data_IF_458507687384
#
_entry.id   IF_458507687384
#
_cell.length_a   1.000
_cell.length_b   1.000
_cell.length_c   1.000
_cell.angle_alpha   90.00
_cell.angle_beta   90.00
_cell.angle_gamma   90.00
#
_symmetry.space_group_name_H-M   'P 1'
#
loop_
_entity.id
_entity.type
_entity.pdbx_description
1 polymer ?
#
# COMPACT_ATOMS: atom_id res chain seq x y z
N UNK A 1 7.71 -2.54 17.03
CA UNK A 1 7.93 -3.16 15.40
C UNK A 1 8.44 -2.20 14.48
N UNK A 2 7.49 -1.12 14.41
CA UNK A 2 7.38 -0.34 12.95
C UNK A 2 8.88 0.17 12.91
N UNK A 3 9.04 0.99 13.83
CA UNK A 3 10.69 2.15 14.02
C UNK A 3 11.28 0.92 13.62
N UNK A 4 11.59 -0.06 14.48
CA UNK A 4 13.19 -1.09 14.13
C UNK A 4 13.01 -1.52 12.86
N UNK A 5 11.68 -1.72 11.64
CA UNK A 5 11.42 -2.21 10.23
C UNK A 5 12.35 -0.72 9.45
N UNK A 6 11.56 0.47 9.63
CA UNK A 6 11.65 1.84 9.05
C UNK A 6 13.39 1.89 9.51
N UNK A 7 13.98 2.06 10.17
CA UNK A 7 15.35 1.74 10.95
C UNK A 7 16.84 1.17 9.75
N UNK A 8 15.92 -0.55 9.42
CA UNK A 8 16.67 -1.17 8.69
C UNK A 8 16.02 -0.99 6.82
N UNK A 9 15.41 -0.63 6.50
CA UNK A 9 14.68 0.22 5.33
C UNK A 9 16.04 1.20 5.19
N UNK A 10 16.14 2.01 6.05
CA UNK A 10 17.12 3.15 5.45
C UNK A 10 18.41 2.65 5.32
N UNK A 11 18.64 1.50 6.06
CA UNK A 11 20.28 0.94 5.84
C UNK A 11 20.17 0.17 4.48
N UNK A 12 19.29 0.15 4.17
CA UNK A 12 20.03 -0.14 3.03
C UNK A 12 20.55 -0.14 1.70
N UNK A 13 21.99 -0.81 1.21
CA UNK A 13 22.25 -0.62 0.28
C UNK A 13 21.88 -0.41 -1.52
N UNK A 14 21.27 -2.12 -1.74
CA UNK A 14 20.35 -1.80 -2.70
C UNK A 14 18.97 -2.52 -2.06
N UNK A 15 17.85 -2.09 -3.08
CA UNK A 15 16.29 -2.16 -2.85
C UNK A 15 16.14 -3.15 -4.45
N UNK A 16 15.64 -4.53 -4.02
CA UNK A 16 15.36 -5.26 -4.93
C UNK A 16 14.36 -6.26 -4.65
N UNK A 17 13.78 -7.26 -5.19
CA UNK A 17 13.30 -8.17 -4.79
C UNK A 17 14.07 -8.85 -3.79
N UNK A 18 15.10 -9.77 -3.48
CA UNK A 18 15.73 -10.27 -2.96
C UNK A 18 15.85 -9.67 -1.41
N UNK A 19 16.03 -8.38 -1.43
CA UNK A 19 16.54 -7.74 -0.45
C UNK A 19 15.11 -7.18 0.44
N UNK A 20 14.00 -6.67 -0.38
CA UNK A 20 12.55 -6.97 0.79
C UNK A 20 11.91 -7.93 1.15
N UNK A 21 12.08 -9.32 0.22
CA UNK A 21 11.24 -9.94 0.63
C UNK A 21 12.14 -11.20 1.61
N UNK A 22 13.00 -10.67 2.26
CA UNK A 22 14.12 -11.27 3.27
C UNK A 22 13.12 -11.82 4.76
N UNK A 23 13.41 -12.31 5.34
CA UNK A 23 13.31 -12.90 6.90
C UNK A 23 13.02 -11.72 7.75
N UNK A 24 13.63 -11.04 7.23
CA UNK A 24 13.54 -9.61 8.75
C UNK A 24 12.49 -8.51 8.59
N UNK A 25 11.65 -8.64 6.63
CA UNK A 25 10.75 -8.61 6.65
C UNK A 25 9.19 -8.73 6.30
N UNK A 26 9.27 -10.26 6.59
CA UNK A 26 8.77 -11.38 6.77
C UNK A 26 7.52 -11.06 8.06
N UNK A 27 6.15 -10.85 7.78
CA UNK A 27 5.47 -10.34 8.63
C UNK A 27 4.89 -11.89 9.68
N UNK A 28 4.04 -12.47 8.60
CA UNK A 28 3.41 -14.19 8.74
C UNK A 28 3.59 -14.75 7.34
N UNK A 29 3.66 -16.19 7.43
CA UNK A 29 3.79 -17.43 6.77
C UNK A 29 3.14 -18.22 6.95
N UNK A 30 2.42 -18.89 5.74
CA UNK A 30 1.48 -20.04 6.15
C UNK A 30 1.25 -20.68 4.95
N UNK A 31 1.81 -21.51 4.77
CA UNK A 31 2.10 -22.60 2.96
C UNK A 31 2.93 -21.83 2.29
N UNK A 32 2.06 -21.40 1.37
CA UNK A 32 2.70 -20.91 0.48
C UNK A 32 1.88 -19.15 0.54
N UNK A 33 1.70 -18.59 0.89
CA UNK A 33 1.50 -17.03 1.80
C UNK A 33 2.15 -17.08 2.31
N UNK A 34 2.92 -15.55 1.85
CA UNK A 34 3.79 -14.45 2.50
C UNK A 34 3.61 -13.16 2.54
N UNK A 35 3.15 -12.94 3.80
CA UNK A 35 3.12 -11.20 4.03
C UNK A 35 4.19 -10.48 4.73
N UNK A 36 4.42 -9.35 3.72
CA UNK A 36 6.04 -9.13 4.08
C UNK A 36 5.53 -7.50 4.59
N UNK A 37 6.79 -7.03 5.36
CA UNK A 37 6.28 -5.49 5.56
C UNK A 37 6.38 -4.76 4.61
N UNK A 38 5.81 -3.50 4.35
CA UNK A 38 6.16 -1.95 3.66
C UNK A 38 5.47 -0.76 4.51
N UNK A 39 6.27 -0.10 4.12
CA UNK A 39 5.63 1.13 4.85
C UNK A 39 4.46 1.88 4.48
N UNK A 40 3.17 1.32 4.38
CA UNK A 40 2.15 1.57 4.11
C UNK A 40 1.12 2.20 5.71
N UNK A 41 1.77 2.35 6.70
CA UNK A 41 1.36 2.47 8.06
C UNK A 41 0.68 4.24 8.11
N UNK A 42 0.48 4.76 7.30
CA UNK A 42 0.25 6.36 7.59
C UNK A 42 -1.34 6.09 7.26
N UNK A 43 -2.12 6.52 7.98
CA UNK A 43 -3.39 6.66 7.69
C UNK A 43 -3.76 8.37 8.01
N UNK A 44 -4.51 8.53 6.86
CA UNK A 44 -5.12 9.83 6.90
C UNK A 44 -6.44 10.20 7.11
N UNK A 45 -6.51 10.48 8.41
CA UNK A 45 -7.78 10.74 9.17
C UNK A 45 -9.02 12.04 8.72
N UNK A 46 -8.30 12.94 7.63
CA UNK A 46 -9.04 13.81 7.47
C UNK A 46 -9.45 13.70 6.08
N UNK A 47 -9.31 12.45 5.73
CA UNK A 47 -10.02 12.18 4.38
C UNK A 47 -11.07 12.08 3.91
N UNK A 48 -11.42 12.42 2.66
CA UNK A 48 -12.95 12.50 2.37
C UNK A 48 -13.16 11.50 1.56
N UNK A 49 -12.01 10.53 1.32
CA UNK A 49 -12.20 9.40 0.20
C UNK A 49 -11.31 8.53 0.70
N UNK A 50 -11.98 7.31 0.88
CA UNK A 50 -10.91 6.28 0.88
C UNK A 50 -11.28 5.39 -0.59
N UNK A 51 -9.83 4.79 -0.72
CA UNK A 51 -9.56 3.86 -1.63
C UNK A 51 -9.18 2.69 -1.41
N UNK A 52 -9.63 1.58 -1.46
CA UNK A 52 -9.29 0.32 -0.89
C UNK A 52 -8.92 -0.97 -2.07
N UNK A 53 -7.74 -1.11 -2.54
CA UNK A 53 -7.27 -1.98 -2.86
C UNK A 53 -7.32 -3.20 -2.19
N UNK A 54 -6.76 -4.45 -3.04
CA UNK A 54 -7.02 -6.11 -2.31
C UNK A 54 -5.29 -6.41 -1.52
N UNK A 55 -4.37 -5.69 -1.72
CA UNK A 55 -3.12 -5.95 -1.32
C UNK A 55 -1.83 -5.03 -2.24
N UNK A 56 -0.85 -4.56 -1.56
CA UNK A 56 0.12 -3.96 -2.35
C UNK A 56 0.98 -4.96 -3.21
N UNK A 57 1.11 -4.47 -4.65
CA UNK A 57 2.17 -5.69 -5.50
C UNK A 57 3.72 -5.17 -5.29
N UNK A 58 4.42 -6.20 -5.87
CA UNK A 58 5.82 -5.79 -5.83
C UNK A 58 6.64 -4.49 -6.09
N UNK A 59 5.92 -4.30 -6.96
CA UNK A 59 6.31 -2.88 -7.44
C UNK A 59 5.79 -1.17 -6.38
N UNK A 60 4.83 -1.21 -5.72
CA UNK A 60 4.33 -0.14 -4.74
C UNK A 60 5.72 -0.81 -3.48
N UNK A 61 5.50 -2.07 -3.29
CA UNK A 61 6.45 -2.68 -2.39
C UNK A 61 8.29 -1.62 -1.94
N UNK A 62 8.69 -2.30 -3.51
CA UNK A 62 9.48 -1.92 -4.38
C UNK A 62 9.83 0.14 -3.98
N UNK A 63 9.22 0.43 -4.47
CA UNK A 63 8.68 2.45 -4.28
C UNK A 63 8.88 2.20 -3.05
N UNK A 64 8.15 1.78 -1.88
CA UNK A 64 7.76 2.48 -0.64
C UNK A 64 9.22 1.92 -0.02
N UNK A 65 9.94 1.13 -0.02
CA UNK A 65 11.34 1.31 0.43
C UNK A 65 12.03 1.94 -0.01
N UNK A 66 11.99 2.18 -1.35
CA UNK A 66 12.79 3.46 -1.76
C UNK A 66 12.83 4.94 -1.68
N UNK A 67 11.43 4.94 -1.05
CA UNK A 67 11.14 6.12 -0.32
C UNK A 67 11.92 6.86 0.65
N UNK A 68 11.49 5.60 1.79
CA UNK A 68 12.32 5.16 3.09
C UNK A 68 13.39 5.56 2.74
N UNK A 69 14.09 4.56 2.09
CA UNK A 69 15.59 5.21 1.84
C UNK A 69 15.91 6.58 1.51
N UNK A 70 15.54 6.95 0.65
CA UNK A 70 15.41 8.48 0.28
C UNK A 70 14.98 9.71 1.65
N UNK A 71 14.74 8.83 2.75
CA UNK A 71 14.33 10.40 3.95
C UNK A 71 12.66 10.59 3.64
N UNK A 72 12.12 9.74 3.10
CA UNK A 72 10.18 10.65 2.75
C UNK A 72 9.98 10.02 4.21
N UNK A 73 8.82 10.74 4.50
CA UNK A 73 7.73 10.21 5.63
C UNK A 73 7.07 9.28 5.28
N UNK A 74 6.16 8.74 5.98
CA UNK A 74 5.11 7.90 5.81
C UNK A 74 4.33 8.62 5.42
N UNK A 75 3.73 9.50 4.96
CA UNK A 75 2.76 10.19 4.47
C UNK A 75 3.09 10.11 2.49
N UNK A 76 4.48 10.92 2.59
CA UNK A 76 4.93 10.41 1.69
C UNK A 76 5.42 9.27 0.63
N UNK A 77 5.36 8.54 1.19
CA UNK A 77 5.57 7.13 0.70
C UNK A 77 4.92 6.61 0.80
N UNK A 78 3.26 7.02 0.61
CA UNK A 78 2.01 6.11 0.69
C UNK A 78 1.54 6.77 -0.41
N UNK A 79 1.71 8.26 -0.25
CA UNK A 79 1.26 8.56 -1.82
C UNK A 79 1.85 8.71 -2.83
N UNK A 80 3.32 8.84 -2.67
CA UNK A 80 4.29 7.77 -4.31
C UNK A 80 4.13 6.58 -4.23
N UNK A 81 3.64 5.83 -3.14
CA UNK A 81 3.62 4.37 -4.09
C UNK A 81 2.05 3.28 -3.97
N UNK A 82 1.56 4.57 -3.59
CA UNK A 82 -0.35 3.75 -3.78
C UNK A 82 -0.76 3.64 -5.09
N UNK A 83 -1.12 2.60 -5.50
CA UNK A 83 -2.05 2.29 -6.76
C UNK A 83 -1.50 2.63 -8.36
N UNK A 84 0.25 2.97 -7.92
CA UNK A 84 1.37 3.63 -9.17
C UNK A 84 1.00 2.60 -10.26
N UNK A 85 1.43 3.23 -11.64
CA UNK A 85 1.01 2.55 -12.88
C UNK A 85 -0.04 3.43 -13.46
N UNK A 86 -0.18 2.47 -14.43
CA UNK A 86 -1.86 2.58 -14.67
C UNK A 86 -3.29 1.96 -14.50
N UNK A 87 -2.98 1.59 -13.18
CA UNK A 87 -3.84 1.48 -12.45
C UNK A 87 -4.37 2.83 -11.71
N UNK A 88 -3.14 3.64 -11.12
CA UNK A 88 -3.48 4.90 -10.72
C UNK A 88 -4.14 5.85 -12.05
N UNK A 89 -3.74 5.76 -13.19
CA UNK A 89 -4.32 6.24 -14.18
C UNK A 89 -5.89 6.02 -14.41
N UNK A 90 -6.09 4.62 -14.44
CA UNK A 90 -7.24 4.25 -14.77
C UNK A 90 -8.18 4.72 -13.65
N UNK A 91 -7.76 4.69 -12.33
CA UNK A 91 -8.99 5.42 -11.34
C UNK A 91 -8.97 6.53 -11.51
N UNK A 92 -8.00 7.72 -11.86
CA UNK A 92 -8.03 8.92 -12.12
C UNK A 92 -9.56 8.95 -13.14
N UNK A 93 -9.05 8.08 -13.86
CA UNK A 93 -10.16 8.46 -15.33
C UNK A 93 -11.74 7.80 -14.96
N UNK A 94 -11.91 6.88 -14.14
CA UNK A 94 -12.88 6.93 -13.28
C UNK A 94 -13.94 7.53 -12.28
N UNK A 95 -12.74 8.49 -11.66
CA UNK A 95 -13.18 9.21 -10.14
C UNK A 95 -13.81 10.34 -11.58
N UNK A 96 -13.10 10.60 -11.90
CA UNK A 96 -13.50 11.94 -13.31
C UNK A 96 -15.10 11.61 -13.69
N UNK A 97 -15.05 10.58 -14.52
CA UNK A 97 -16.07 10.15 -14.97
C UNK A 97 -17.45 10.08 -14.09
N UNK A 98 -17.25 10.05 -12.91
CA UNK A 98 -18.38 9.64 -12.19
C UNK A 98 -18.10 11.00 -11.36
N UNK A 99 -17.79 12.17 -11.77
CA UNK A 99 -17.59 13.75 -11.08
C UNK A 99 -17.33 14.02 -9.86
N UNK A 100 -16.78 12.80 -9.51
CA UNK A 100 -16.22 13.01 -7.79
C UNK A 100 -15.41 14.44 -7.86
N UNK A 101 -14.50 14.57 -8.79
CA UNK A 101 -13.68 15.72 -8.73
C UNK A 101 -14.61 17.19 -8.85
N UNK A 102 -15.73 17.07 -8.99
CA UNK A 102 -17.00 18.27 -8.77
C UNK A 102 -17.27 18.60 -7.57
N UNK A 103 -17.74 17.02 -7.07
CA UNK A 103 -18.18 16.93 -5.65
C UNK A 103 -16.99 17.38 -4.82
N UNK A 104 -15.89 17.41 -4.85
CA UNK A 104 -14.85 17.63 -4.55
C UNK A 104 -14.30 19.35 -4.91
N UNK A 105 -14.63 19.68 -5.70
CA UNK A 105 -14.49 21.27 -6.33
C UNK A 105 -12.52 20.94 -6.56
N UNK A 106 -12.18 20.29 -7.22
CA UNK A 106 -10.91 20.12 -7.93
C UNK A 106 -11.09 19.78 -9.51
N UNK A 107 -10.24 20.23 -10.00
CA UNK A 107 -10.02 20.29 -11.45
C UNK A 107 -9.98 18.54 -12.04
N UNK A 108 -9.44 17.88 -11.25
CA UNK A 108 -9.23 16.40 -11.59
C UNK A 108 -8.61 15.61 -10.76
N UNK A 109 -9.35 14.21 -10.56
CA UNK A 109 -8.81 13.27 -9.25
C UNK A 109 -7.63 13.17 -9.03
N UNK A 110 -6.84 13.70 -10.43
CA UNK A 110 -5.17 12.89 -10.23
C UNK A 110 -4.87 14.13 -8.96
N UNK A 111 -5.48 15.12 -8.56
CA UNK A 111 -4.73 15.93 -7.13
C UNK A 111 -5.07 14.77 -6.19
N UNK A 112 -5.60 14.04 -6.15
CA UNK A 112 -5.96 13.37 -5.08
C UNK A 112 -4.92 12.30 -4.75
N UNK A 113 -4.19 12.10 -5.42
CA UNK A 113 -2.49 11.41 -5.59
C UNK A 113 -1.62 12.30 -5.56
N UNK A 114 -1.72 13.29 -5.02
CA UNK A 114 -0.75 14.60 -4.90
C UNK A 114 0.29 14.07 -3.27
N UNK A 115 1.40 14.42 -3.23
CA UNK A 115 1.85 14.19 -1.87
C UNK A 115 1.36 15.10 -0.84
N UNK A 116 0.70 16.68 -1.59
CA UNK A 116 0.71 17.68 -0.52
C UNK A 116 -1.45 17.10 -0.10
N UNK A 117 -1.91 16.08 -0.90
CA UNK A 117 -3.12 15.74 -0.81
C UNK A 117 -3.63 15.55 0.52
N UNK A 118 -4.78 16.14 1.14
CA UNK A 118 -5.85 15.09 2.34
C UNK A 118 -7.22 14.74 1.84
N UNK A 119 -7.47 15.18 0.91
CA UNK A 119 -8.65 14.25 0.63
C UNK A 119 -8.67 12.74 0.35
N UNK A 120 -7.41 12.37 0.58
CA UNK A 120 -7.44 10.47 0.11
C UNK A 120 -7.01 10.08 1.11
N UNK A 121 -7.68 8.93 1.66
CA UNK A 121 -6.53 7.83 2.30
C UNK A 121 -6.78 6.99 1.42
N UNK A 122 -5.56 6.09 0.87
CA UNK A 122 -5.12 4.64 -0.02
C UNK A 122 -4.96 4.05 0.97
N UNK A 123 -5.55 2.65 0.78
CA UNK A 123 -5.16 1.69 1.69
C UNK A 123 -5.56 0.16 1.09
N UNK A 124 -5.79 -0.96 2.01
CA UNK A 124 -5.58 -2.50 1.17
C UNK A 124 -6.26 -2.73 1.85
N UNK A 125 -7.14 -3.92 1.57
CA UNK A 125 -7.78 -5.34 2.52
C UNK A 125 -7.00 -5.90 3.48
N UNK A 126 -5.88 -6.31 3.06
CA UNK A 126 -4.35 -6.74 3.56
C UNK A 126 -3.38 -5.54 2.91
N UNK A 127 -3.20 -4.64 4.21
CA UNK A 127 -2.29 -3.06 3.88
C UNK A 127 -0.78 -3.74 3.36
N UNK A 128 -0.25 -4.64 4.13
CA UNK A 128 1.29 -5.25 3.35
C UNK A 128 1.31 -6.08 2.12
N UNK A 129 2.21 -6.14 1.22
CA UNK A 129 2.16 -6.65 0.19
C UNK A 129 1.94 -8.45 0.85
N UNK A 130 1.38 -9.10 0.21
CA UNK A 130 1.23 -10.75 -0.13
C UNK A 130 1.83 -11.63 -1.51
N UNK A 131 2.09 -12.59 -1.08
CA UNK A 131 2.98 -13.38 -2.20
C UNK A 131 2.35 -14.98 -1.77
N UNK A 132 2.11 -15.61 -3.40
CA UNK A 132 1.83 -16.62 -3.32
C UNK A 132 2.45 -17.61 -4.26
N UNK A 133 3.51 -18.59 -3.40
CA UNK A 133 4.65 -18.96 -4.43
C UNK A 133 5.13 -17.92 -4.91
N UNK A 134 5.63 -16.73 -4.18
CA UNK A 134 6.63 -15.99 -4.55
C UNK A 134 6.07 -15.03 -5.55
N UNK A 135 4.83 -15.26 -6.12
CA UNK A 135 4.33 -14.27 -6.93
C UNK A 135 3.37 -13.60 -6.68
N UNK A 136 3.40 -12.02 -6.63
CA UNK A 136 1.93 -11.10 -6.41
C UNK A 136 0.36 -11.73 -6.13
N UNK A 137 -0.19 -12.14 -5.04
CA UNK A 137 -0.93 -12.14 -4.95
C UNK A 137 -1.90 -11.44 -5.91
N UNK A 138 -3.14 -12.43 -6.45
CA UNK A 138 -4.34 -11.59 -7.46
C UNK A 138 -5.18 -10.92 -6.45
N UNK A 139 -5.75 -11.63 -5.73
CA UNK A 139 -6.61 -11.49 -5.10
C UNK A 139 -7.74 -12.46 -4.99
N UNK A 140 -7.86 -13.29 -5.90
CA UNK A 140 -8.65 -14.12 -6.63
C UNK A 140 -9.30 -15.42 -5.16
N UNK A 141 -8.87 -15.56 -4.34
CA UNK A 141 -9.40 -16.67 -3.13
C UNK A 141 -8.91 -16.02 -1.68
N UNK A 142 -8.73 -14.29 -1.75
CA UNK A 142 -8.61 -13.91 -0.25
C UNK A 142 -10.19 -14.44 0.84
N UNK A 143 -11.19 -14.49 0.51
CA UNK A 143 -12.01 -15.40 1.87
C UNK A 143 -11.74 -16.82 1.70
N UNK A 144 -11.38 -17.51 1.01
CA UNK A 144 -10.80 -18.85 1.13
C UNK A 144 -9.56 -18.80 1.86
N UNK A 145 -8.56 -17.56 2.29
CA UNK A 145 -7.45 -18.36 2.60
C UNK A 145 -7.37 -17.63 4.01
N UNK A 146 -7.78 -18.33 5.65
CA UNK A 146 -7.80 -17.69 6.97
C UNK A 146 -6.77 -17.21 7.65
N UNK A 147 -5.43 -17.18 7.06
CA UNK A 147 -4.37 -16.57 7.21
C UNK A 147 -4.40 -14.77 7.04
N UNK A 148 -5.35 -14.64 5.65
CA UNK A 148 -5.97 -13.74 5.19
C UNK A 148 -6.61 -13.12 5.63
N UNK A 149 -7.90 -13.19 6.03
CA UNK A 149 -8.86 -13.02 7.06
C UNK A 149 -8.49 -12.65 8.06
N UNK A 150 -8.09 -13.54 9.18
CA UNK A 150 -7.19 -12.80 10.38
C UNK A 150 -6.47 -11.80 10.27
N UNK A 151 -5.60 -11.46 9.03
CA UNK A 151 -4.72 -10.26 8.99
C UNK A 151 -5.58 -9.14 8.72
N UNK A 152 -6.81 -9.53 8.07
CA UNK A 152 -7.59 -8.49 7.82
C UNK A 152 -8.54 -8.22 8.57
N UNK A 153 -8.66 -8.68 9.55
CA UNK A 153 -9.74 -8.64 10.62
C UNK A 153 -8.41 -7.67 11.98
N UNK A 154 -7.92 -7.90 12.02
CA UNK A 154 -6.72 -7.40 12.69
C UNK A 154 -6.22 -6.33 12.40
N UNK A 155 -5.94 -6.26 11.25
CA UNK A 155 -5.24 -4.67 10.58
C UNK A 155 -6.28 -3.88 9.90
N UNK A 156 -7.10 -4.30 8.97
CA UNK A 156 -7.90 -3.18 8.35
C UNK A 156 -9.51 -2.60 8.91
N UNK A 157 -9.39 -3.23 9.83
CA UNK A 157 -10.73 -2.94 10.82
C UNK A 157 -10.07 -1.59 11.55
N UNK A 158 -8.97 -1.47 12.12
CA UNK A 158 -8.36 -0.68 12.57
C UNK A 158 -7.88 0.77 12.18
N UNK A 159 -8.27 0.72 10.83
CA UNK A 159 -8.23 1.80 9.76
C UNK A 159 -10.01 2.54 9.84
N UNK A 160 -10.63 1.91 9.52
CA UNK A 160 -12.10 2.87 9.83
C UNK A 160 -12.65 3.16 10.96
#
# INVERSE_FOLDING_TARGET
MMLKLLKQIRSLKKINKSMITNKKFLIKKENNIEIYYAPFDYINSKAKIMIVGITPGLQQMIQSFEAINNGRSLKEVKDLSSFKGSMRTTLIKYLDALNINKQLRIKSCESLFNINSRYLHSTSLIKYPVFDKGKNYSGSSLLKKKILLDFLETNFVKEL
#
